data_IF_533353432311
#
_entry.id   IF_533353432311
#
_cell.length_a   1.000
_cell.length_b   1.000
_cell.length_c   1.000
_cell.angle_alpha   90.00
_cell.angle_beta   90.00
_cell.angle_gamma   90.00
#
_symmetry.space_group_name_H-M   'P 1'
#
loop_
_entity.id
_entity.type
_entity.pdbx_description
1 polymer ?
#
# COMPACT_ATOMS: atom_id res chain seq x y z
N UNK A 1 -63.58 -13.29 -31.89
CA UNK A 1 -62.11 -13.65 -31.37
C UNK A 1 -61.16 -12.65 -31.82
N UNK A 2 -60.74 -11.78 -31.08
CA UNK A 2 -60.01 -11.09 -31.86
C UNK A 2 -58.28 -11.48 -31.50
N UNK A 3 -57.58 -11.23 -33.17
CA UNK A 3 -55.97 -11.36 -33.29
C UNK A 3 -55.53 -9.54 -33.44
N UNK A 4 -55.24 -9.20 -32.41
CA UNK A 4 -54.41 -7.41 -32.82
C UNK A 4 -53.65 -7.84 -33.51
N UNK A 5 -53.31 -6.99 -34.02
CA UNK A 5 -51.41 -6.55 -35.21
C UNK A 5 -50.41 -6.30 -33.80
N UNK A 6 -49.25 -7.39 -33.98
CA UNK A 6 -48.08 -7.16 -33.43
C UNK A 6 -47.68 -6.38 -34.66
N UNK A 7 -47.23 -4.67 -34.03
CA UNK A 7 -46.68 -3.76 -35.12
C UNK A 7 -44.87 -4.18 -34.76
N UNK A 8 -43.57 -3.86 -35.79
CA UNK A 8 -42.53 -3.94 -35.58
C UNK A 8 -41.95 -2.98 -35.41
N UNK A 9 -42.72 -1.80 -34.68
CA UNK A 9 -41.81 -0.53 -34.75
C UNK A 9 -41.53 -0.48 -33.14
N UNK A 10 -41.24 -1.70 -32.22
CA UNK A 10 -41.14 -1.47 -30.68
C UNK A 10 -39.62 -1.80 -30.38
N UNK A 11 -39.14 -2.94 -31.18
CA UNK A 11 -37.49 -3.51 -30.91
C UNK A 11 -36.59 -2.45 -31.58
N UNK A 12 -37.14 -1.11 -31.67
CA UNK A 12 -36.44 -0.19 -31.88
C UNK A 12 -35.57 0.92 -30.97
N UNK A 13 -35.75 0.49 -29.40
CA UNK A 13 -35.57 2.13 -28.64
C UNK A 13 -34.82 1.40 -27.14
N UNK A 14 -34.08 0.29 -27.44
CA UNK A 14 -33.28 -0.24 -26.18
C UNK A 14 -32.01 0.38 -26.74
N UNK A 15 -31.44 0.47 -27.70
CA UNK A 15 -29.82 1.09 -27.43
C UNK A 15 -29.75 2.67 -26.72
N UNK A 16 -30.58 2.62 -25.45
CA UNK A 16 -29.66 3.72 -24.10
C UNK A 16 -28.16 3.34 -24.67
N UNK A 17 -27.49 4.42 -24.80
CA UNK A 17 -26.05 4.37 -24.50
C UNK A 17 -26.14 4.88 -23.28
N UNK A 18 -25.78 3.53 -22.58
CA UNK A 18 -25.00 3.19 -21.22
C UNK A 18 -23.69 3.85 -21.34
N UNK A 19 -22.46 4.93 -20.45
CA UNK A 19 -21.49 5.08 -20.58
C UNK A 19 -21.04 3.65 -20.37
N UNK A 20 -20.92 2.55 -20.98
CA UNK A 20 -20.05 1.43 -20.76
C UNK A 20 -19.30 1.54 -20.01
N UNK A 21 -19.61 1.04 -18.83
CA UNK A 21 -17.83 0.62 -18.05
C UNK A 21 -17.32 0.16 -18.65
N UNK A 22 -15.81 0.81 -18.83
CA UNK A 22 -14.57 -0.27 -19.39
C UNK A 22 -14.82 -1.56 -19.02
N UNK A 23 -14.50 -2.30 -19.90
CA UNK A 23 -14.40 -3.59 -19.76
C UNK A 23 -13.17 -4.34 -18.90
N UNK A 24 -13.44 -5.10 -18.35
CA UNK A 24 -11.96 -5.42 -17.37
C UNK A 24 -10.98 -5.76 -18.44
N UNK A 25 -10.53 -6.37 -19.22
CA UNK A 25 -9.47 -6.28 -20.18
C UNK A 25 -8.73 -4.98 -20.32
N UNK A 26 -10.05 -3.89 -20.55
CA UNK A 26 -9.14 -2.74 -20.46
C UNK A 26 -9.07 -2.31 -19.37
N UNK A 27 -9.19 -2.01 -18.30
CA UNK A 27 -8.92 -1.97 -16.93
C UNK A 27 -7.49 -2.70 -16.52
N UNK A 28 -7.57 -3.98 -16.76
CA UNK A 28 -6.34 -4.53 -16.56
C UNK A 28 -5.03 -4.07 -17.55
N UNK A 29 -5.16 -3.73 -18.83
CA UNK A 29 -4.35 -2.86 -19.26
C UNK A 29 -4.03 -1.32 -19.27
N UNK A 30 -4.60 -0.85 -18.63
CA UNK A 30 -4.23 0.65 -17.99
C UNK A 30 -3.53 0.40 -16.42
N UNK A 31 -3.60 -0.55 -15.48
CA UNK A 31 -3.35 -0.87 -15.05
C UNK A 31 -1.51 -1.59 -15.16
N UNK A 32 -1.68 -2.38 -16.16
CA UNK A 32 -0.63 -3.37 -16.72
C UNK A 32 0.98 -2.15 -16.53
N UNK A 33 1.62 -1.65 -17.00
CA UNK A 33 2.77 -1.40 -16.99
C UNK A 33 3.22 -0.63 -15.63
N UNK A 34 2.10 -0.09 -15.18
CA UNK A 34 2.05 0.85 -13.32
C UNK A 34 2.44 -0.30 -12.49
N UNK A 35 1.68 -1.22 -12.44
CA UNK A 35 1.61 -2.60 -11.68
C UNK A 35 2.77 -3.39 -11.84
N UNK A 36 3.07 -3.63 -13.32
CA UNK A 36 4.18 -4.60 -13.18
C UNK A 36 5.84 -3.76 -12.80
N UNK A 37 5.41 -2.29 -12.86
CA UNK A 37 6.89 -1.48 -12.55
C UNK A 37 7.25 -1.70 -10.77
N UNK A 38 5.96 -1.55 -10.00
CA UNK A 38 5.93 -1.52 -8.68
C UNK A 38 6.10 -3.07 -8.24
N UNK A 39 5.57 -4.43 -8.69
CA UNK A 39 5.82 -5.39 -8.40
C UNK A 39 7.37 -5.77 -8.95
N UNK A 40 7.82 -5.35 -10.22
CA UNK A 40 9.32 -5.79 -10.30
C UNK A 40 10.08 -5.43 -9.31
N UNK A 41 9.83 -3.66 -8.84
CA UNK A 41 10.56 -3.26 -7.79
C UNK A 41 10.58 -3.86 -6.10
N UNK A 42 8.95 -4.02 -6.11
CA UNK A 42 8.71 -4.76 -5.18
C UNK A 42 9.98 -6.32 -4.61
N UNK A 43 9.89 -6.92 -6.07
CA UNK A 43 10.93 -8.13 -5.73
C UNK A 43 12.39 -7.96 -6.01
N UNK A 44 12.92 -6.96 -6.24
CA UNK A 44 13.97 -6.17 -6.23
C UNK A 44 14.04 -6.29 -4.54
N UNK A 45 13.71 -5.38 -3.90
CA UNK A 45 13.73 -4.52 -2.86
C UNK A 45 13.52 -5.96 -1.90
N UNK A 46 12.61 -7.23 -2.49
CA UNK A 46 12.68 -8.25 -1.47
C UNK A 46 13.95 -9.12 -1.32
N UNK A 47 14.63 -9.04 -2.32
CA UNK A 47 15.54 -9.83 -2.64
C UNK A 47 17.00 -9.36 -1.61
N UNK A 48 16.88 -7.65 -2.07
CA UNK A 48 17.92 -7.03 -0.99
C UNK A 48 17.53 -6.79 0.16
N UNK A 49 16.39 -6.71 0.74
CA UNK A 49 16.26 -6.96 2.08
C UNK A 49 16.58 -7.83 2.95
N UNK A 50 16.11 -9.24 1.88
CA UNK A 50 16.25 -10.47 2.50
C UNK A 50 18.08 -10.95 2.31
N UNK A 51 18.77 -10.06 1.79
CA UNK A 51 20.24 -10.63 1.86
C UNK A 51 20.84 -9.42 3.13
N UNK A 52 20.01 -8.34 3.31
CA UNK A 52 20.63 -7.89 5.05
C UNK A 52 19.77 -8.56 5.94
N UNK A 53 18.88 -9.20 5.69
CA UNK A 53 18.14 -10.28 6.61
C UNK A 53 19.20 -11.53 7.12
N UNK A 54 19.48 -11.81 5.95
CA UNK A 54 20.68 -13.11 6.26
C UNK A 54 21.84 -12.78 6.81
N UNK A 55 22.73 -11.66 6.16
CA UNK A 55 23.47 -10.97 7.00
C UNK A 55 23.52 -10.57 8.55
N UNK A 56 22.44 -10.24 8.86
CA UNK A 56 21.79 -9.88 10.13
C UNK A 56 21.88 -11.29 10.90
N UNK A 57 21.14 -11.97 10.44
CA UNK A 57 21.10 -13.39 11.13
C UNK A 57 22.29 -13.82 11.06
N UNK A 58 23.20 -13.97 10.19
CA UNK A 58 24.91 -14.82 10.32
C UNK A 58 25.47 -13.80 11.80
N UNK A 59 25.18 -12.65 11.48
CA UNK A 59 25.88 -11.59 12.65
C UNK A 59 25.51 -11.94 14.00
N UNK A 60 24.11 -12.62 13.99
CA UNK A 60 23.73 -13.17 15.49
C UNK A 60 24.57 -14.53 16.05
N UNK A 61 25.11 -15.09 14.93
CA UNK A 61 25.48 -16.41 15.64
C UNK A 61 27.40 -16.19 15.15
N UNK A 62 27.73 -15.39 14.64
CA UNK A 62 28.90 -15.00 14.16
C UNK A 62 29.06 -13.62 13.96
N UNK A 63 29.68 -13.10 15.42
CA UNK A 63 29.75 -11.42 15.91
C UNK A 63 30.95 -10.83 14.77
N UNK A 64 31.64 -11.36 14.57
CA UNK A 64 32.76 -11.17 13.66
C UNK A 64 32.78 -11.09 12.39
N UNK A 65 31.79 -11.94 11.83
CA UNK A 65 31.36 -11.68 10.38
C UNK A 65 31.56 -10.52 9.65
N UNK A 66 32.31 -10.06 8.51
CA UNK A 66 32.13 -8.42 8.06
C UNK A 66 32.36 -7.68 9.37
N UNK A 67 33.28 -7.83 10.68
CA UNK A 67 33.23 -6.44 11.13
C UNK A 67 33.80 -5.61 11.11
N UNK A 68 35.22 -5.72 9.68
CA UNK A 68 36.26 -4.35 9.75
C UNK A 68 35.55 -3.72 8.90
N UNK A 69 34.20 -3.82 8.45
CA UNK A 69 33.09 -3.01 7.60
C UNK A 69 32.23 -2.40 8.56
N UNK A 70 32.66 -0.89 8.85
CA UNK A 70 31.22 0.02 9.85
C UNK A 70 30.14 -0.25 8.94
N UNK A 71 29.60 -0.39 7.70
CA UNK A 71 28.83 -0.03 6.77
C UNK A 71 27.79 -1.43 6.86
N UNK A 72 28.52 -2.30 7.73
CA UNK A 72 27.78 -3.81 7.50
C UNK A 72 27.99 -4.44 9.13
N UNK A 73 28.27 -3.51 9.92
CA UNK A 73 28.01 -3.43 11.32
C UNK A 73 26.33 -4.03 11.56
N UNK A 74 26.21 -5.09 12.86
CA UNK A 74 24.75 -5.40 13.03
C UNK A 74 23.91 -4.28 13.11
N UNK A 75 24.30 -3.35 13.61
CA UNK A 75 23.40 -2.21 14.36
C UNK A 75 22.84 -1.29 13.19
N UNK A 76 23.83 -1.15 11.85
CA UNK A 76 23.36 -0.57 10.75
C UNK A 76 22.80 -1.58 9.59
N UNK A 77 23.02 -3.07 9.76
CA UNK A 77 22.38 -3.80 8.49
C UNK A 77 21.11 -4.46 8.89
N UNK A 78 20.97 -4.77 10.71
CA UNK A 78 19.22 -4.46 11.18
C UNK A 78 18.63 -3.88 10.60
N UNK A 79 18.37 -2.53 10.67
CA UNK A 79 17.16 -1.33 10.27
C UNK A 79 17.50 -1.24 8.77
N UNK A 80 18.51 -1.23 8.08
CA UNK A 80 18.53 -1.88 6.36
C UNK A 80 17.58 -2.90 6.23
N UNK A 81 17.47 -3.78 7.02
CA UNK A 81 16.96 -4.96 6.37
C UNK A 81 15.41 -4.56 6.82
N UNK A 82 15.32 -4.17 7.88
CA UNK A 82 13.96 -3.87 8.28
C UNK A 82 12.78 -3.02 7.62
N UNK A 83 13.80 -1.97 7.00
CA UNK A 83 12.94 -0.59 6.58
C UNK A 83 13.04 -1.06 4.85
N UNK A 84 14.11 -2.03 4.53
CA UNK A 84 14.19 -2.86 2.80
C UNK A 84 12.97 -3.67 2.68
N UNK A 85 12.63 -4.24 3.55
CA UNK A 85 11.66 -4.94 4.01
C UNK A 85 10.23 -4.67 3.90
N UNK A 86 9.78 -3.59 4.30
CA UNK A 86 8.61 -3.06 5.18
C UNK A 86 8.40 -2.07 3.48
N UNK A 87 9.06 -1.06 3.60
CA UNK A 87 9.22 0.19 2.81
C UNK A 87 9.52 0.01 0.91
N UNK A 88 10.52 -0.95 1.17
CA UNK A 88 11.43 -1.62 0.02
C UNK A 88 9.86 -2.59 -1.12
N UNK A 89 9.55 -3.55 0.12
CA UNK A 89 8.89 -4.88 -0.47
C UNK A 89 7.84 -4.88 -0.34
N UNK A 90 7.43 -4.95 0.96
CA UNK A 90 5.81 -4.59 1.43
C UNK A 90 5.01 -4.07 1.08
N UNK A 91 5.67 -2.27 1.34
CA UNK A 91 4.78 -1.53 0.30
C UNK A 91 4.72 -1.14 -0.96
N UNK A 92 6.14 -1.87 -1.51
CA UNK A 92 5.83 -2.08 -2.97
C UNK A 92 4.73 -2.65 -4.06
N UNK A 93 5.02 -3.60 -3.30
CA UNK A 93 3.87 -4.53 -3.72
C UNK A 93 2.70 -4.68 -2.59
N UNK A 94 2.28 -3.86 -1.81
CA UNK A 94 1.31 -3.66 -1.44
C UNK A 94 0.26 -2.47 -2.47
N UNK A 95 0.83 -1.51 -2.54
CA UNK A 95 0.76 -0.31 -3.61
C UNK A 95 0.65 -0.81 -5.41
N UNK A 96 1.13 -2.00 -5.82
CA UNK A 96 0.84 -2.78 -7.04
C UNK A 96 -0.60 -3.41 -6.76
N UNK A 97 -0.93 -4.09 -5.81
CA UNK A 97 -1.96 -4.85 -5.24
C UNK A 97 -3.12 -3.90 -5.33
N UNK A 98 -2.74 -2.66 -4.41
CA UNK A 98 -4.32 -1.53 -4.39
C UNK A 98 -4.33 -0.81 -5.67
N UNK A 99 -3.42 -0.72 -6.61
CA UNK A 99 -3.99 0.11 -7.48
C UNK A 99 -4.77 -0.67 -8.43
N UNK A 100 -4.03 -1.93 -8.38
CA UNK A 100 -4.91 -2.89 -9.83
C UNK A 100 -6.35 -3.16 -9.00
N UNK A 101 -6.48 -3.60 -7.58
CA UNK A 101 -7.38 -3.90 -7.46
C UNK A 101 -8.49 -2.59 -7.09
N UNK A 102 -8.22 -1.48 -6.53
CA UNK A 102 -9.01 -0.46 -6.37
C UNK A 102 -9.35 -0.22 -7.87
N UNK A 103 -8.99 -0.22 -9.16
CA UNK A 103 -9.60 0.34 -9.65
C UNK A 103 -10.31 -0.58 -11.07
N UNK A 104 -10.16 -1.90 -10.60
CA UNK A 104 -11.28 -3.23 -10.54
C UNK A 104 -12.24 -3.28 -9.87
N UNK A 105 -12.22 -2.85 -8.97
CA UNK A 105 -13.58 -2.56 -7.69
C UNK A 105 -14.20 -1.41 -8.35
N UNK A 106 -13.55 -0.40 -8.56
CA UNK A 106 -14.86 0.87 -9.00
C UNK A 106 -14.82 0.82 -10.17
N UNK A 107 -14.72 0.07 -11.01
CA UNK A 107 -14.68 -0.21 -12.64
C UNK A 107 -14.14 0.89 -13.34
N UNK A 108 -12.94 1.68 -12.81
CA UNK A 108 -12.29 2.68 -13.73
C UNK A 108 -10.82 2.43 -14.50
N UNK A 109 -10.66 3.09 -15.28
CA UNK A 109 -9.07 2.81 -15.82
C UNK A 109 -8.70 4.15 -14.99
N UNK A 110 -7.28 3.51 -14.30
CA UNK A 110 -5.92 3.71 -13.58
C UNK A 110 -6.11 5.14 -14.22
N UNK A 111 -6.36 6.10 -12.63
CA UNK A 111 -6.22 7.95 -13.24
C UNK A 111 -4.19 7.95 -12.87
N UNK A 112 -3.81 8.83 -14.10
CA UNK A 112 -2.42 9.21 -13.91
C UNK A 112 -1.37 8.56 -13.53
N UNK A 113 -1.25 8.00 -14.53
CA UNK A 113 -0.77 6.60 -14.97
C UNK A 113 0.37 7.71 -15.41
N UNK A 114 0.98 8.09 -15.85
CA UNK A 114 2.29 8.78 -15.97
C UNK A 114 3.17 9.15 -14.78
N UNK A 115 2.24 9.93 -13.90
CA UNK A 115 2.65 10.10 -12.59
C UNK A 115 2.62 9.26 -11.48
N UNK A 116 1.97 7.93 -11.48
CA UNK A 116 2.42 6.71 -10.90
C UNK A 116 3.50 5.85 -11.38
N UNK A 117 4.28 6.18 -12.35
CA UNK A 117 5.18 5.64 -13.27
C UNK A 117 6.12 6.28 -12.18
N UNK A 118 6.61 7.58 -12.61
CA UNK A 118 7.47 8.72 -12.54
C UNK A 118 7.38 8.31 -10.61
N UNK A 119 6.17 8.31 -10.23
CA UNK A 119 6.21 8.17 -8.17
C UNK A 119 6.76 6.56 -8.25
N UNK A 120 6.76 5.55 -8.47
CA UNK A 120 7.39 4.33 -8.33
C UNK A 120 9.06 4.52 -8.84
N UNK A 121 9.36 5.31 -9.40
CA UNK A 121 10.60 5.76 -9.34
C UNK A 121 11.25 6.45 -8.32
N UNK A 122 10.70 7.34 -7.91
CA UNK A 122 10.70 8.40 -6.76
C UNK A 122 10.71 7.65 -5.73
N UNK A 123 10.05 6.66 -5.44
CA UNK A 123 9.36 5.84 -4.08
C UNK A 123 11.20 4.97 -4.06
N UNK A 124 11.66 4.30 -5.18
CA UNK A 124 12.80 3.69 -5.27
C UNK A 124 13.87 4.39 -4.91
N UNK A 125 14.30 5.87 -5.37
CA UNK A 125 15.55 6.54 -5.19
C UNK A 125 14.68 6.68 -3.52
N UNK A 126 13.71 7.07 -3.11
CA UNK A 126 13.92 7.25 -1.72
C UNK A 126 14.12 6.26 -0.75
N UNK A 127 14.06 5.11 -1.19
CA UNK A 127 14.44 4.14 -0.51
C UNK A 127 15.95 3.61 -0.64
N UNK A 128 16.70 3.75 -1.44
CA UNK A 128 18.26 3.60 -2.11
C UNK A 128 18.58 4.51 -1.11
N UNK A 129 18.04 5.86 -1.20
CA UNK A 129 19.05 6.57 -0.64
C UNK A 129 18.86 6.63 1.07
N UNK A 130 17.85 6.03 1.07
CA UNK A 130 17.51 6.04 3.07
C UNK A 130 18.21 5.15 3.68
N UNK A 131 18.04 3.28 2.79
CA UNK A 131 18.90 2.64 2.97
C UNK A 131 20.35 2.86 2.95
N UNK A 132 21.07 3.48 1.79
CA UNK A 132 22.39 4.16 1.98
C UNK A 132 22.68 4.73 3.13
N UNK A 133 21.77 6.18 3.86
CA UNK A 133 22.03 6.87 4.40
C UNK A 133 21.83 5.99 6.15
N UNK A 134 21.51 5.32 6.54
CA UNK A 134 21.02 4.21 7.77
C UNK A 134 22.77 3.25 7.30
N UNK A 135 22.93 2.89 6.09
CA UNK A 135 24.29 1.97 6.17
C UNK A 135 25.38 2.84 6.31
N UNK A 136 25.45 4.16 6.17
CA UNK A 136 26.62 5.07 6.19
C UNK A 136 26.27 5.59 7.56
N UNK A 137 25.63 5.06 8.58
CA UNK A 137 25.35 5.48 10.30
C UNK A 137 24.17 6.49 10.71
N UNK A 138 23.52 7.10 9.44
CA UNK A 138 22.78 8.08 9.99
C UNK A 138 21.08 7.93 10.06
N UNK A 139 21.28 6.54 10.78
CA UNK A 139 20.09 6.21 11.17
C UNK A 139 19.12 6.92 12.67
N UNK A 140 18.31 7.10 12.50
CA UNK A 140 17.41 7.78 13.55
C UNK A 140 17.32 7.29 14.80
N UNK A 141 17.47 6.05 14.75
CA UNK A 141 17.20 4.90 16.12
C UNK A 141 15.80 4.75 16.42
N UNK A 142 14.41 5.42 15.53
CA UNK A 142 13.11 5.35 15.88
C UNK A 142 13.13 4.25 15.11
N UNK A 143 12.46 3.11 15.72
CA UNK A 143 11.50 1.92 15.04
C UNK A 143 10.97 2.16 13.88
N UNK A 144 10.51 1.90 12.88
CA UNK A 144 10.12 1.87 11.66
C UNK A 144 10.05 3.49 10.53
N UNK A 145 10.92 4.12 11.52
CA UNK A 145 11.27 4.97 10.84
C UNK A 145 12.84 5.47 10.92
N UNK A 146 13.58 4.51 10.76
CA UNK A 146 15.21 4.79 11.10
C UNK A 146 15.79 5.57 9.82
N UNK A 147 15.19 5.67 8.77
CA UNK A 147 15.81 6.23 7.42
C UNK A 147 15.75 7.86 7.77
N UNK A 148 16.87 8.06 7.20
CA UNK A 148 17.20 9.59 7.31
C UNK A 148 15.96 10.46 7.56
N UNK A 149 15.46 11.63 8.13
CA UNK A 149 14.99 12.69 7.73
C UNK A 149 14.37 12.92 6.15
N UNK A 150 15.71 13.12 5.59
CA UNK A 150 14.82 13.52 4.16
C UNK A 150 14.06 12.65 3.56
N UNK A 151 15.08 11.02 2.74
CA UNK A 151 14.62 10.14 2.60
C UNK A 151 12.84 9.96 3.07
N UNK A 152 12.94 9.62 4.65
CA UNK A 152 11.80 9.74 5.21
C UNK A 152 10.47 10.72 5.03
N UNK A 153 10.78 11.70 4.94
CA UNK A 153 9.37 12.84 4.41
C UNK A 153 8.84 12.95 2.54
N UNK A 154 10.26 12.55 2.14
CA UNK A 154 10.41 11.83 0.62
C UNK A 154 9.13 11.07 0.41
N UNK A 155 9.01 9.79 1.54
CA UNK A 155 8.31 8.75 1.69
C UNK A 155 6.80 9.24 1.79
N UNK A 156 6.84 10.14 3.42
CA UNK A 156 5.86 10.65 3.49
C UNK A 156 5.04 11.31 2.48
N UNK A 157 5.43 12.36 2.08
CA UNK A 157 4.70 13.03 1.05
C UNK A 157 4.49 11.98 -0.58
N UNK A 158 4.97 10.91 -0.64
CA UNK A 158 4.62 9.60 -1.68
C UNK A 158 3.14 9.38 -1.22
N UNK A 159 3.00 9.00 0.03
CA UNK A 159 1.82 8.27 0.47
C UNK A 159 0.15 9.64 -0.07
N UNK A 160 0.87 10.93 0.20
CA UNK A 160 -0.49 11.95 -0.27
C UNK A 160 -0.65 11.46 -1.83
N UNK A 161 -0.25 11.48 -2.69
CA UNK A 161 -0.02 10.50 -4.20
C UNK A 161 -0.89 9.92 -3.97
N UNK A 162 -0.53 8.82 -3.55
CA UNK A 162 -1.43 6.97 -3.07
C UNK A 162 -2.62 7.59 -2.72
N UNK A 163 -3.02 8.48 -2.02
CA UNK A 163 -4.13 9.18 -1.05
C UNK A 163 -5.25 9.65 -2.47
N UNK A 164 -4.35 10.59 -3.14
CA UNK A 164 -5.43 11.88 -4.07
C UNK A 164 -5.90 10.54 -5.23
N UNK A 165 -5.09 9.61 -5.98
CA UNK A 165 -5.21 8.56 -6.64
C UNK A 165 -6.40 7.65 -6.34
N UNK A 166 -6.66 7.23 -5.01
CA UNK A 166 -7.22 6.01 -4.44
C UNK A 166 -8.70 7.36 -4.55
N UNK A 167 -8.71 8.02 -3.66
CA UNK A 167 -9.57 9.19 -3.63
C UNK A 167 -10.22 9.74 -4.66
N UNK A 168 -9.63 9.74 -6.35
CA UNK A 168 -10.01 9.49 -7.67
C UNK A 168 -10.96 9.02 -7.92
N UNK A 169 -10.72 7.30 -7.78
CA UNK A 169 -10.65 6.66 -8.29
C UNK A 169 -12.16 6.23 -7.36
N UNK A 170 -12.50 6.25 -6.58
CA UNK A 170 -13.54 6.28 -5.37
C UNK A 170 -14.54 7.41 -6.19
N UNK A 171 -14.26 8.23 -6.23
CA UNK A 171 -15.34 9.59 -6.72
C UNK A 171 -15.91 9.34 -8.22
N UNK A 172 -14.78 8.53 -9.19
CA UNK A 172 -15.24 8.20 -10.20
C UNK A 172 -15.70 7.06 -10.71
N UNK A 173 -15.78 6.30 -9.58
CA UNK A 173 -16.38 4.83 -9.48
C UNK A 173 -17.54 4.72 -10.22
N UNK A 174 -18.11 3.53 -10.94
CA UNK A 174 -19.04 3.49 -11.86
C UNK A 174 -19.65 2.02 -11.28
N UNK A 175 -19.65 2.14 -9.60
CA UNK A 175 -20.30 1.07 -9.12
C UNK A 175 -21.34 1.43 -8.03
N UNK A 176 -22.62 1.26 -7.63
CA UNK A 176 -23.13 1.57 -6.63
C UNK A 176 -23.24 1.21 -5.40
N UNK A 177 -22.72 0.13 -5.16
CA UNK A 177 -22.18 -0.73 -3.52
C UNK A 177 -20.56 -0.89 -3.49
N UNK A 178 -20.05 -0.48 -2.52
CA UNK A 178 -18.52 -0.64 -2.37
C UNK A 178 -18.58 -1.75 -1.99
N UNK A 179 -17.49 -2.99 -2.23
CA UNK A 179 -16.87 -3.65 -1.66
C UNK A 179 -16.37 -3.64 -0.45
N UNK A 180 -16.33 -4.52 0.53
CA UNK A 180 -15.65 -4.10 1.45
C UNK A 180 -13.73 -4.35 1.35
N UNK A 181 -13.45 -4.85 0.44
CA UNK A 181 -12.31 -4.82 0.68
C UNK A 181 -11.95 -3.45 -0.32
N UNK A 182 -12.57 -2.55 -0.96
CA UNK A 182 -12.48 -0.93 -1.30
C UNK A 182 -12.35 -0.75 0.05
N UNK A 183 -13.16 -0.80 0.90
CA UNK A 183 -13.38 -0.35 2.53
C UNK A 183 -11.51 -0.13 3.10
N UNK A 184 -11.04 -0.94 3.26
CA UNK A 184 -10.14 -1.44 3.54
C UNK A 184 -8.80 -0.85 2.84
N UNK A 185 -8.94 -0.60 1.63
CA UNK A 185 -8.14 -0.20 0.69
C UNK A 185 -7.58 1.45 0.57
N UNK A 186 -9.11 1.99 0.81
CA UNK A 186 -9.01 3.32 1.15
C UNK A 186 -9.17 3.49 2.12
N UNK A 187 -9.20 3.21 3.49
CA UNK A 187 -9.14 3.58 5.04
C UNK A 187 -7.09 3.47 5.08
N UNK A 188 -6.89 2.58 4.36
CA UNK A 188 -5.19 2.25 4.44
C UNK A 188 -4.50 3.72 4.02
N UNK A 189 -5.33 4.19 2.56
CA UNK A 189 -4.48 5.78 2.04
C UNK A 189 -4.61 6.60 2.92
N UNK A 190 -5.96 6.45 3.11
CA UNK A 190 -6.57 7.86 4.09
C UNK A 190 -5.82 7.74 5.40
N UNK A 191 -5.90 6.64 6.52
CA UNK A 191 -4.78 6.59 7.69
C UNK A 191 -3.48 7.15 7.84
N UNK A 192 -2.54 6.30 6.95
CA UNK A 192 -1.78 5.92 6.67
C UNK A 192 -0.84 7.71 7.15
N UNK A 193 -0.95 8.33 5.53
CA UNK A 193 -0.51 9.53 5.10
C UNK A 193 -0.51 10.22 6.71
N UNK A 194 -2.22 10.56 7.40
CA UNK A 194 -1.91 11.13 8.56
C UNK A 194 -1.15 10.85 9.59
N UNK A 195 -1.02 9.15 9.77
CA UNK A 195 -0.55 8.64 11.23
C UNK A 195 1.26 8.99 10.70
N UNK A 196 1.74 8.80 9.32
CA UNK A 196 2.94 9.10 9.21
C UNK A 196 3.27 10.41 9.45
N UNK A 197 2.32 11.59 8.93
CA UNK A 197 2.83 12.71 9.00
C UNK A 197 2.99 13.89 10.32
N UNK A 198 1.50 12.69 11.09
CA UNK A 198 1.79 13.05 12.93
C UNK A 198 2.50 12.05 13.45
N UNK A 199 3.22 11.32 13.08
CA UNK A 199 4.45 10.55 13.93
C UNK A 199 6.04 11.76 13.35
N UNK A 200 5.85 11.93 12.48
CA UNK A 200 6.78 12.66 11.67
C UNK A 200 7.10 14.35 12.47
N UNK A 201 5.83 14.76 12.68
CA UNK A 201 5.53 16.00 13.59
C UNK A 201 5.95 15.97 15.04
N UNK A 202 5.66 14.83 15.72
CA UNK A 202 6.12 14.10 17.08
C UNK A 202 7.53 13.96 17.46
N UNK A 203 7.83 12.95 16.22
CA UNK A 203 9.55 12.36 16.80
C UNK A 203 10.62 13.28 15.97
N UNK A 204 10.29 14.23 15.02
CA UNK A 204 11.45 14.85 14.70
C UNK A 204 11.31 16.10 14.37
N UNK A 205 10.36 16.79 14.21
CA UNK A 205 10.14 18.32 13.75
C UNK A 205 9.65 19.20 15.04
N UNK A 206 8.59 18.95 16.09
CA UNK A 206 8.53 18.92 17.80
C UNK A 206 9.11 17.89 18.92
N UNK A 207 9.73 17.31 18.51
CA UNK A 207 10.40 16.24 19.18
C UNK A 207 9.80 15.76 20.57
N UNK A 208 9.11 15.29 20.71
CA UNK A 208 8.83 14.30 22.28
C UNK A 208 9.76 14.15 23.33
N UNK A 209 9.83 13.75 24.49
CA UNK A 209 10.69 13.69 25.23
C UNK A 209 10.37 12.83 25.76
N UNK A 210 10.83 11.69 26.96
CA UNK A 210 11.15 10.65 28.05
C UNK A 210 9.71 9.78 27.12
N UNK A 211 9.17 9.54 27.89
CA UNK A 211 7.84 8.31 28.03
C UNK A 211 7.30 8.56 26.73
N UNK A 212 6.83 9.80 26.32
CA UNK A 212 5.69 10.42 25.12
C UNK A 212 6.76 9.85 24.22
N UNK A 213 7.99 10.24 23.86
CA UNK A 213 8.65 10.09 22.80
C UNK A 213 8.51 8.02 22.50
N UNK A 214 8.54 7.88 23.55
CA UNK A 214 8.67 5.82 23.22
C UNK A 214 7.29 5.84 22.66
N UNK A 215 6.21 6.45 23.70
CA UNK A 215 5.31 6.16 23.40
C UNK A 215 4.52 6.30 21.75
N UNK A 216 5.05 7.70 20.94
CA UNK A 216 4.60 8.11 19.93
C UNK A 216 5.37 7.08 18.85
N UNK A 217 6.56 6.53 19.10
CA UNK A 217 7.29 5.34 18.52
C UNK A 217 6.57 4.49 18.32
N UNK A 218 5.92 3.62 19.89
CA UNK A 218 5.30 2.30 19.57
C UNK A 218 3.85 2.37 18.48
N UNK A 219 3.07 3.41 19.12
CA UNK A 219 2.08 4.12 18.51
C UNK A 219 2.24 4.10 16.98
N UNK A 220 3.09 4.63 16.32
CA UNK A 220 3.60 4.46 15.20
C UNK A 220 4.26 2.97 14.66
N UNK A 221 4.98 3.04 15.43
CA UNK A 221 5.39 1.24 15.12
C UNK A 221 4.21 -0.05 14.68
N UNK A 222 3.39 0.67 15.70
CA UNK A 222 2.11 -0.79 15.79
C UNK A 222 1.55 -0.15 14.67
N UNK A 223 0.87 0.67 13.92
CA UNK A 223 0.20 1.29 13.33
C UNK A 223 0.63 1.23 11.57
N UNK A 224 2.09 1.44 11.32
CA UNK A 224 2.32 0.73 10.20
C UNK A 224 2.49 -0.23 9.48
N UNK A 225 2.13 -1.50 10.27
CA UNK A 225 1.67 -2.47 10.48
C UNK A 225 0.06 -2.68 10.13
N UNK A 226 -0.55 -1.97 11.29
CA UNK A 226 -2.06 -2.11 11.09
C UNK A 226 -2.73 -1.16 10.38
N UNK A 227 -2.43 -0.02 10.12
CA UNK A 227 -3.37 0.75 9.22
C UNK A 227 -2.98 0.93 8.01
N UNK A 228 -1.82 0.30 7.73
CA UNK A 228 -1.32 0.18 6.32
C UNK A 228 -1.31 -1.18 5.51
N UNK A 229 -0.75 -1.91 6.34
CA UNK A 229 -0.39 -3.17 5.44
C UNK A 229 -1.01 -4.21 6.06
N UNK A 230 -2.07 -4.10 7.02
CA UNK A 230 -2.78 -5.02 7.20
C UNK A 230 -4.36 -4.83 6.30
N UNK A 231 -4.62 -3.34 6.40
CA UNK A 231 -6.15 -3.34 5.46
C UNK A 231 -5.87 -4.39 4.21
N UNK A 232 -4.18 -3.37 3.14
CA UNK A 232 -4.24 -3.55 2.19
C UNK A 232 -3.88 -5.72 1.91
N UNK A 233 -3.44 -6.38 2.63
CA UNK A 233 -3.45 -7.99 3.04
C UNK A 233 -4.87 -8.02 3.14
N UNK A 234 -5.74 -7.25 3.78
CA UNK A 234 -7.08 -8.59 4.11
C UNK A 234 -7.80 -7.75 3.24
N UNK A 235 -7.80 -6.41 2.30
CA UNK A 235 -8.65 -6.38 1.08
C UNK A 235 -8.16 -7.63 -0.05
N UNK A 236 -6.90 -7.43 -0.13
CA UNK A 236 -6.41 -8.28 -1.05
C UNK A 236 -7.14 -9.86 -1.04
N UNK A 237 -7.12 -10.98 0.31
CA UNK A 237 -7.45 -11.99 0.91
C UNK A 237 -9.44 -11.79 0.47
N UNK A 238 -9.72 -10.81 1.02
CA UNK A 238 -11.35 -10.37 0.70
C UNK A 238 -11.86 -10.51 -0.39
N UNK A 239 -10.50 -10.20 -1.42
CA UNK A 239 -10.61 -10.55 -3.26
C UNK A 239 -10.67 -11.70 -3.75
N UNK A 240 -9.25 -11.99 -3.47
CA UNK A 240 -8.41 -13.25 -4.15
C UNK A 240 -8.89 -14.39 -3.29
N UNK A 241 -9.17 -14.92 -2.33
CA UNK A 241 -9.64 -15.70 -2.09
C UNK A 241 -10.84 -16.44 -2.42
N UNK A 242 -12.28 -15.87 -2.29
CA UNK A 242 -13.19 -15.79 -2.84
C UNK A 242 -13.41 -16.22 -4.43
N UNK A 243 -12.31 -15.36 -5.19
CA UNK A 243 -12.44 -15.49 -6.44
C UNK A 243 -11.49 -17.17 -7.13
N UNK A 244 -10.56 -17.17 -6.74
CA UNK A 244 -9.98 -18.37 -6.64
C UNK A 244 -10.93 -19.73 -6.31
N UNK A 245 -11.36 -19.79 -5.58
CA UNK A 245 -11.72 -20.69 -5.26
C UNK A 245 -13.32 -21.09 -5.86
N UNK A 246 -14.03 -19.79 -6.40
CA UNK A 246 -15.53 -19.87 -6.95
C UNK A 246 -16.70 -19.88 -5.99
N UNK A 247 -16.35 -19.91 -4.82
CA UNK A 247 -17.10 -19.23 -4.14
C UNK A 247 -17.23 -17.44 -3.30
N UNK A 248 -18.27 -17.26 -2.91
CA UNK A 248 -18.80 -16.01 -2.35
C UNK A 248 -18.40 -15.57 -1.22
N UNK A 249 -17.98 -14.97 -1.07
CA UNK A 249 -17.42 -14.24 0.21
C UNK A 249 -18.71 -14.45 1.72
N UNK A 250 -17.87 -15.66 2.57
CA UNK A 250 -18.51 -15.91 3.75
C UNK A 250 -18.93 -14.55 4.75
N UNK A 251 -20.31 -14.32 4.78
CA UNK A 251 -20.85 -13.62 6.40
C UNK A 251 -20.39 -12.32 5.52
N UNK A 252 -20.97 -11.31 4.79
CA UNK A 252 -21.04 -9.62 4.94
C UNK A 252 -21.24 -9.32 6.17
N UNK A 253 -22.00 -9.10 7.09
CA UNK A 253 -21.85 -8.88 8.22
C UNK A 253 -20.63 -8.72 9.22
N UNK A 254 -19.67 -9.91 9.24
CA UNK A 254 -18.83 -10.07 10.01
C UNK A 254 -17.46 -9.36 9.42
N UNK A 255 -17.86 -9.15 7.71
CA UNK A 255 -16.56 -8.19 6.88
C UNK A 255 -16.89 -7.17 7.41
N UNK A 256 -18.07 -6.31 7.63
CA UNK A 256 -18.26 -5.07 7.89
C UNK A 256 -17.66 -5.01 9.63
N UNK A 257 -18.10 -5.74 10.54
CA UNK A 257 -17.67 -5.99 11.80
C UNK A 257 -15.99 -5.96 11.96
N UNK A 258 -15.40 -6.61 11.05
CA UNK A 258 -14.04 -6.42 10.74
C UNK A 258 -13.40 -5.12 10.46
N UNK A 259 -13.83 -5.01 9.55
CA UNK A 259 -13.62 -3.51 8.93
C UNK A 259 -13.57 -2.36 10.11
N UNK A 260 -14.77 -2.23 10.88
CA UNK A 260 -15.00 -1.18 12.00
C UNK A 260 -14.12 -1.50 13.52
N UNK A 261 -13.81 -2.57 13.74
CA UNK A 261 -13.17 -3.48 14.48
C UNK A 261 -11.56 -2.74 14.44
N UNK A 262 -11.20 -3.04 12.93
CA UNK A 262 -10.10 -2.71 13.06
C UNK A 262 -9.54 -1.31 12.61
N UNK A 263 -10.70 -0.55 12.81
CA UNK A 263 -10.35 0.94 12.10
C UNK A 263 -10.34 1.47 13.65
N UNK A 264 -11.40 0.77 14.70
CA UNK A 264 -11.60 1.67 16.07
C UNK A 264 -10.46 0.93 16.91
N UNK A 265 -9.96 -0.31 16.70
CA UNK A 265 -9.40 -0.53 18.15
C UNK A 265 -7.72 -0.90 17.66
N UNK A 266 -7.27 -0.57 16.36
CA UNK A 266 -5.84 -0.59 15.79
C UNK A 266 -5.03 -0.04 16.47
N UNK A 267 -5.79 1.50 16.19
CA UNK A 267 -5.33 2.35 16.69
C UNK A 267 -4.14 2.67 18.15
N UNK A 268 -5.14 2.20 19.12
CA UNK A 268 -4.47 1.58 20.74
C UNK A 268 -3.52 0.43 21.21
#
# INVERSE_FOLDING_TARGET
MSSLRGNPSVDAQASGHTMDAPDRGAIDASCRPVVTLWFASATFWLMMGSIFALLASIKMHAPYFLADFEWLTFGRVRPAHLNGMIFGWASMSGIGTLLWLQARLCRVLLPFREALFIFAMYWNVAIAWGLYGILMGQSTGIEWLELPFYPATALGAAFLVLFATSLRMLLTRRVQHIYVSQWYLFGATLWFPVLYAAAMLILFVVPAAGSVRATANWWFAHNVLGLWLTPVGLATAYYLIPKVLGRPVHSYYLSILGFWTLALFYNW
#
